data_IF_929231825647
#
_entry.id   IF_929231825647
#
_cell.length_a   1.000
_cell.length_b   1.000
_cell.length_c   1.000
_cell.angle_alpha   90.00
_cell.angle_beta   90.00
_cell.angle_gamma   90.00
#
_symmetry.space_group_name_H-M   'P 1'
#
loop_
_entity.id
_entity.type
_entity.pdbx_description
1 polymer ?
#
# COMPACT_ATOMS: atom_id res chain seq x y z
N UNK A 1 2.50 12.25 -4.32
CA UNK A 1 2.99 10.30 -4.94
C UNK A 1 2.04 9.76 -3.68
N UNK A 2 1.99 9.48 -2.30
CA UNK A 2 1.39 8.78 -1.49
C UNK A 2 -0.10 9.49 -2.02
N UNK A 3 0.10 10.85 -1.13
CA UNK A 3 -0.79 11.59 -0.97
C UNK A 3 -1.84 11.98 -1.93
N UNK A 4 -1.24 12.08 -3.36
CA UNK A 4 -1.70 11.82 -4.45
C UNK A 4 -2.75 11.20 -4.85
N UNK A 5 -2.16 9.64 -4.63
CA UNK A 5 -2.71 8.19 -5.02
C UNK A 5 -4.14 8.10 -3.96
N UNK A 6 -4.00 8.49 -2.97
CA UNK A 6 -4.83 8.17 -1.94
C UNK A 6 -6.04 9.47 -2.51
N UNK A 7 -5.74 10.48 -2.89
CA UNK A 7 -6.79 11.30 -3.16
C UNK A 7 -7.34 10.66 -4.39
N UNK A 8 -6.43 10.67 -5.20
CA UNK A 8 -7.10 9.60 -6.82
C UNK A 8 -8.08 8.96 -6.73
N UNK A 9 -7.46 7.89 -5.80
CA UNK A 9 -8.41 6.76 -5.43
C UNK A 9 -9.87 7.47 -4.84
N UNK A 10 -9.91 8.29 -4.31
CA UNK A 10 -10.99 8.82 -3.60
C UNK A 10 -12.23 9.14 -4.37
N UNK A 11 -11.25 9.80 -5.21
CA UNK A 11 -12.11 11.03 -6.43
C UNK A 11 -12.89 9.52 -7.32
N UNK A 12 -11.76 8.51 -7.90
CA UNK A 12 -12.17 7.41 -8.52
C UNK A 12 -13.69 6.46 -7.87
N UNK A 13 -13.41 6.13 -6.81
CA UNK A 13 -15.24 5.92 -6.11
C UNK A 13 -15.62 6.18 -6.04
N UNK A 14 -15.87 7.82 -5.77
CA UNK A 14 -16.90 9.08 -5.70
C UNK A 14 -17.23 9.11 -7.04
N UNK A 15 -16.76 9.01 -8.22
CA UNK A 15 -17.00 9.27 -9.82
C UNK A 15 -17.55 7.84 -9.95
N UNK A 16 -17.21 6.30 -9.66
CA UNK A 16 -18.09 5.30 -9.66
C UNK A 16 -18.57 4.56 -8.89
N UNK A 17 -19.03 5.09 -8.02
CA UNK A 17 -20.45 4.67 -7.17
C UNK A 17 -21.00 6.43 -6.45
N UNK A 18 -21.61 7.04 -7.40
CA UNK A 18 -22.25 9.18 -6.64
C UNK A 18 -22.83 8.20 -5.99
N UNK A 19 -23.93 7.18 -5.40
CA UNK A 19 -25.22 7.38 -4.53
C UNK A 19 -24.20 6.65 -3.16
N UNK A 20 -22.91 6.50 -3.51
CA UNK A 20 -22.51 5.91 -1.49
C UNK A 20 -22.27 7.18 -0.70
N UNK A 21 -22.14 6.72 0.72
CA UNK A 21 -21.70 7.62 1.47
C UNK A 21 -20.39 7.87 1.72
N UNK A 22 -19.74 8.82 2.00
CA UNK A 22 -18.23 9.19 2.52
C UNK A 22 -17.80 8.18 2.76
N UNK A 23 -17.81 7.54 3.98
CA UNK A 23 -17.67 6.21 4.58
C UNK A 23 -16.98 4.96 4.19
N UNK A 24 -18.26 5.22 3.34
CA UNK A 24 -18.60 3.35 2.12
C UNK A 24 -17.36 3.97 1.45
N UNK A 25 -17.33 5.08 0.66
CA UNK A 25 -16.35 5.50 -0.62
C UNK A 25 -14.89 5.18 0.03
N UNK A 26 -14.15 5.91 1.05
CA UNK A 26 -13.15 5.46 1.93
C UNK A 26 -12.92 4.14 2.13
N UNK A 27 -13.75 3.33 2.12
CA UNK A 27 -13.47 1.61 2.53
C UNK A 27 -13.33 1.40 1.35
N UNK A 28 -14.16 1.79 -0.07
CA UNK A 28 -13.70 1.07 -1.08
C UNK A 28 -12.45 1.54 -2.05
N UNK A 29 -12.48 2.96 -1.34
CA UNK A 29 -10.95 3.77 -2.22
C UNK A 29 -9.61 2.43 -1.92
N UNK A 30 -9.36 2.80 -0.34
CA UNK A 30 -8.60 1.99 0.31
C UNK A 30 -7.90 0.19 -0.14
N UNK A 31 -9.34 0.24 -0.27
CA UNK A 31 -9.59 -1.73 -0.97
C UNK A 31 -9.24 -2.19 -2.19
N UNK A 32 -9.14 -0.51 -2.85
CA UNK A 32 -8.42 -0.20 -4.50
C UNK A 32 -7.48 -0.90 -5.17
N UNK A 33 -6.95 -1.27 -5.96
CA UNK A 33 -5.26 -1.34 -6.58
C UNK A 33 -4.72 0.50 -6.67
N UNK A 34 -3.50 0.20 -5.82
CA UNK A 34 -2.95 0.84 -5.15
C UNK A 34 -1.42 1.02 -6.38
N UNK A 35 -0.65 1.80 -6.99
CA UNK A 35 0.23 2.31 -8.20
C UNK A 35 1.04 1.35 -7.70
N UNK A 36 1.89 1.51 -6.37
CA UNK A 36 2.83 1.05 -5.48
C UNK A 36 2.47 -0.01 -4.14
N UNK A 37 3.41 -0.30 -3.55
CA UNK A 37 3.39 -0.44 -2.32
C UNK A 37 4.30 0.54 -1.57
N UNK A 38 3.53 1.42 -0.88
CA UNK A 38 3.65 2.86 0.22
C UNK A 38 4.62 1.81 1.30
N UNK A 39 6.13 1.40 1.54
CA UNK A 39 6.77 1.08 2.03
C UNK A 39 8.65 1.29 1.71
N UNK A 40 9.53 1.25 2.56
CA UNK A 40 10.72 1.51 2.48
C UNK A 40 11.61 0.32 2.32
N UNK A 41 12.78 0.40 1.31
CA UNK A 41 13.09 -0.84 1.25
C UNK A 41 13.89 -1.27 2.17
N UNK A 42 14.14 -1.02 3.06
CA UNK A 42 14.74 -1.04 4.38
C UNK A 42 13.72 -2.37 4.86
N UNK A 43 12.68 -1.27 5.52
CA UNK A 43 11.44 -2.16 6.54
C UNK A 43 10.79 -3.79 5.51
N UNK A 44 11.00 -3.89 4.35
CA UNK A 44 10.51 -4.57 3.38
C UNK A 44 11.49 -5.79 3.86
N UNK A 45 12.86 -5.30 3.41
CA UNK A 45 13.90 -6.31 3.52
C UNK A 45 13.86 -6.94 4.53
N UNK A 46 13.30 -6.52 6.16
CA UNK A 46 13.48 -6.59 7.41
C UNK A 46 12.24 -7.34 7.57
N UNK A 47 11.11 -7.29 7.42
CA UNK A 47 9.89 -8.36 7.47
C UNK A 47 10.32 -8.88 6.18
N UNK A 48 10.22 -9.44 5.07
CA UNK A 48 10.21 -10.38 4.49
C UNK A 48 11.10 -11.30 4.71
N UNK A 49 11.96 -11.07 5.42
CA UNK A 49 13.29 -11.63 5.61
C UNK A 49 13.11 -12.54 7.11
N UNK A 50 12.00 -11.96 7.82
CA UNK A 50 11.58 -12.64 9.18
C UNK A 50 10.90 -13.30 8.42
N UNK A 51 9.72 -13.35 7.41
CA UNK A 51 8.65 -13.97 7.03
C UNK A 51 9.44 -15.01 6.20
N UNK A 52 10.64 -15.44 5.78
CA UNK A 52 11.29 -16.56 5.16
C UNK A 52 11.78 -17.27 5.51
N UNK A 53 12.62 -16.81 7.35
CA UNK A 53 12.65 -17.70 8.00
C UNK A 53 11.89 -17.97 8.92
N UNK A 54 10.26 -18.08 8.87
CA UNK A 54 9.31 -18.61 9.55
C UNK A 54 8.81 -17.44 10.37
N UNK A 55 9.46 -16.57 11.04
CA UNK A 55 9.19 -15.77 12.08
C UNK A 55 7.95 -14.95 12.01
N UNK A 56 6.86 -15.05 12.98
CA UNK A 56 5.77 -14.08 13.18
C UNK A 56 6.38 -12.43 12.92
N UNK A 57 5.57 -11.44 12.09
CA UNK A 57 5.84 -10.10 12.28
C UNK A 57 5.39 -9.82 13.50
N UNK A 58 6.36 -8.98 14.58
CA UNK A 58 6.27 -8.27 15.27
C UNK A 58 5.14 -6.83 15.30
N UNK A 59 3.62 -7.00 14.30
CA UNK A 59 3.28 -5.53 14.06
C UNK A 59 2.36 -6.01 14.56
N UNK A 60 1.34 -4.73 14.77
CA UNK A 60 -0.24 -5.02 15.26
C UNK A 60 -1.12 -4.63 13.95
N UNK A 61 -0.95 -3.60 13.44
CA UNK A 61 -1.71 -3.76 12.23
C UNK A 61 -1.99 -4.74 11.31
N UNK A 62 -2.96 -5.18 10.89
CA UNK A 62 -3.27 -6.71 9.97
C UNK A 62 -2.86 -6.17 8.64
N UNK A 63 -3.27 -4.89 7.97
CA UNK A 63 -2.73 -4.01 6.88
C UNK A 63 -1.03 -4.17 6.80
N UNK A 64 -0.39 -4.19 7.42
CA UNK A 64 0.44 -4.38 7.18
C UNK A 64 1.14 -5.73 7.19
N UNK A 65 0.94 -6.36 8.18
CA UNK A 65 0.92 -7.93 7.81
C UNK A 65 0.72 -8.16 6.72
N UNK A 66 -0.05 -7.84 6.38
CA UNK A 66 -0.93 -8.47 4.19
C UNK A 66 0.20 -8.02 4.12
N UNK A 67 0.60 -6.67 3.80
CA UNK A 67 1.66 -6.29 2.74
C UNK A 67 2.91 -7.08 2.48
N UNK A 68 3.40 -7.02 3.98
CA UNK A 68 4.96 -7.77 4.21
C UNK A 68 4.91 -9.25 3.60
N UNK A 69 3.61 -9.65 3.76
CA UNK A 69 3.34 -11.19 3.35
C UNK A 69 2.51 -11.46 2.10
N UNK A 70 2.28 -10.23 0.86
CA UNK A 70 1.67 -9.98 -0.72
C UNK A 70 3.69 -9.60 -0.89
N UNK A 71 4.51 -9.08 -0.46
CA UNK A 71 5.60 -8.75 -0.79
C UNK A 71 6.74 -9.96 -1.04
N UNK A 72 6.27 -10.61 0.37
CA UNK A 72 7.28 -11.99 0.20
C UNK A 72 6.87 -12.88 -0.24
N UNK A 73 5.37 -13.32 -0.83
CA UNK A 73 4.55 -14.13 -2.28
C UNK A 73 5.37 -13.69 -3.07
N UNK A 74 5.25 -12.83 -3.81
CA UNK A 74 5.57 -12.45 -4.71
C UNK A 74 7.57 -12.30 -5.05
N UNK A 75 7.87 -12.52 -4.16
CA UNK A 75 9.55 -12.48 -4.09
C UNK A 75 10.14 -13.89 -4.15
N UNK A 76 8.94 -15.11 -3.44
CA UNK A 76 9.25 -16.43 -3.10
C UNK A 76 8.99 -16.87 -5.25
N UNK A 77 7.81 -16.11 -5.69
CA UNK A 77 7.74 -16.40 -7.22
C UNK A 77 8.40 -15.95 -7.97
N UNK A 78 9.06 -14.94 -7.82
CA UNK A 78 10.18 -14.63 -8.61
C UNK A 78 11.91 -15.09 -8.38
N UNK A 79 12.05 -15.98 -7.39
CA UNK A 79 13.52 -16.65 -6.77
C UNK A 79 13.25 -17.79 -8.21
N UNK A 80 14.66 -17.64 -8.89
CA UNK A 80 15.20 -18.43 -9.92
C UNK A 80 15.39 -17.63 -10.81
N UNK A 81 14.96 -16.61 -10.99
CA UNK A 81 15.71 -15.20 -12.21
C UNK A 81 17.14 -15.38 -11.73
N UNK A 82 17.89 -14.75 -12.72
CA UNK A 82 19.03 -14.12 -12.79
C UNK A 82 19.50 -12.78 -11.95
N UNK A 83 18.35 -12.01 -11.46
CA UNK A 83 18.71 -10.93 -10.85
C UNK A 83 18.75 -11.02 -9.68
N UNK A 84 19.63 -10.29 -8.80
CA UNK A 84 19.53 -10.72 -6.91
C UNK A 84 18.21 -10.13 -6.61
N UNK A 85 18.42 -10.74 -5.42
CA UNK A 85 17.19 -10.71 -4.31
C UNK A 85 16.71 -9.54 -3.92
N UNK A 86 17.85 -8.11 -3.93
CA UNK A 86 17.47 -6.80 -3.47
C UNK A 86 17.03 -6.16 -4.82
N UNK A 87 17.48 -6.87 -5.98
CA UNK A 87 16.86 -6.07 -7.15
C UNK A 87 15.27 -6.22 -7.61
N UNK A 88 15.12 -7.52 -6.76
CA UNK A 88 13.74 -8.27 -7.19
C UNK A 88 12.85 -7.57 -6.44
N UNK A 89 13.30 -7.40 -5.32
CA UNK A 89 12.56 -6.81 -3.79
C UNK A 89 12.37 -5.18 -4.25
N UNK A 90 13.16 -4.28 -5.20
CA UNK A 90 12.66 -3.05 -4.99
C UNK A 90 11.88 -2.55 -5.99
N UNK A 91 12.31 -3.91 -7.45
CA UNK A 91 11.31 -4.23 -8.68
C UNK A 91 9.69 -4.37 -7.85
N UNK A 92 9.56 -4.94 -6.77
CA UNK A 92 8.44 -5.62 -6.44
C UNK A 92 7.31 -4.72 -6.03
N UNK A 93 8.26 -4.05 -4.86
CA UNK A 93 8.05 -2.44 -3.89
C UNK A 93 7.63 -1.52 -5.14
N UNK A 94 7.83 -1.17 -6.70
CA UNK A 94 7.30 0.08 -7.50
C UNK A 94 6.41 -0.62 -8.26
N UNK A 95 5.88 -2.08 -8.29
CA UNK A 95 5.56 -3.01 -9.21
C UNK A 95 3.44 -2.31 -8.85
N UNK A 96 2.50 -2.42 -8.99
CA UNK A 96 1.15 -1.87 -8.41
C UNK A 96 0.91 -3.14 -7.70
N UNK A 97 0.19 -2.45 -6.39
CA UNK A 97 -0.38 -3.31 -5.17
C UNK A 97 -1.77 -3.36 -5.34
N UNK A 98 -2.31 -4.18 -4.88
CA UNK A 98 -3.71 -4.92 -5.04
C UNK A 98 -4.61 -4.55 -4.01
N UNK A 99 -4.36 -3.33 -2.96
CA UNK A 99 -4.67 -2.22 -2.47
C UNK A 99 -3.11 -1.40 -1.56
N UNK A 100 -4.07 -0.51 -1.11
CA UNK A 100 -3.04 0.49 -0.44
C UNK A 100 -2.60 -0.12 0.98
N UNK A 101 -3.31 -0.98 1.40
CA UNK A 101 -2.70 -1.53 2.84
C UNK A 101 -2.41 -0.78 3.84
N UNK A 102 -3.48 -0.01 3.97
CA UNK A 102 -4.08 1.27 5.00
C UNK A 102 -5.25 0.81 5.72
N UNK A 103 -4.86 0.79 6.88
CA UNK A 103 -6.63 0.97 7.95
C UNK A 103 -7.17 2.06 7.29
N UNK A 104 -8.90 2.59 7.94
CA UNK A 104 -9.68 3.60 7.23
C UNK A 104 -9.44 4.74 8.15
N UNK A 105 -8.55 4.98 9.41
CA UNK A 105 -8.02 5.62 9.95
C UNK A 105 -6.94 6.61 9.27
N UNK A 106 -6.09 5.79 8.95
CA UNK A 106 -4.65 6.25 7.95
C UNK A 106 -4.96 6.61 6.86
N UNK A 107 -5.97 6.30 6.08
CA UNK A 107 -6.24 6.34 4.84
C UNK A 107 -7.01 7.94 4.92
N UNK A 108 -7.93 7.98 5.81
CA UNK A 108 -8.45 9.45 6.40
C UNK A 108 -7.49 10.56 6.06
N UNK A 109 -6.61 10.20 7.33
CA UNK A 109 -5.59 11.10 7.77
C UNK A 109 -5.00 11.55 6.63
N UNK A 110 -4.21 10.80 5.53
CA UNK A 110 -3.61 10.89 4.60
C UNK A 110 -4.43 12.22 3.11
N UNK A 111 -5.83 11.50 3.12
CA UNK A 111 -6.65 12.27 2.24
C UNK A 111 -6.82 13.53 2.98
N UNK A 112 -6.97 13.69 4.01
CA UNK A 112 -7.24 15.03 4.57
C UNK A 112 -6.32 15.98 4.93
N UNK A 113 -5.21 15.63 4.98
CA UNK A 113 -3.85 16.01 4.88
C UNK A 113 -3.33 16.70 3.39
N UNK A 114 -3.29 15.91 2.43
CA UNK A 114 -3.27 15.95 1.47
C UNK A 114 -4.08 17.52 0.81
N UNK A 115 -5.64 17.10 1.33
CA UNK A 115 -6.23 18.38 0.68
C UNK A 115 -5.73 19.72 1.31
N UNK A 116 -5.55 19.73 2.46
CA UNK A 116 -5.25 20.69 3.36
C UNK A 116 -4.25 21.02 2.64
N UNK A 117 -2.98 20.83 2.52
CA UNK A 117 -2.07 21.27 1.78
C UNK A 117 -2.23 21.66 0.78
N UNK A 118 -2.71 21.16 -0.73
CA UNK A 118 -3.18 22.07 -1.82
C UNK A 118 -4.03 22.77 -1.57
N UNK A 119 -4.77 22.85 -1.18
CA UNK A 119 -5.63 24.57 -0.40
C UNK A 119 -4.75 25.74 0.13
N UNK A 120 -3.37 25.23 0.81
CA UNK A 120 -2.65 26.46 1.14
C UNK A 120 -1.87 26.96 0.30
N UNK A 121 -1.58 26.37 -0.91
CA UNK A 121 -0.46 26.54 -1.98
C UNK A 121 -1.60 27.08 -3.03
N UNK A 122 -2.78 27.19 -2.84
CA UNK A 122 -3.79 28.09 -3.54
C UNK A 122 -3.71 29.58 -3.18
#
# INVERSE_FOLDING_TARGET
MKGEDVVNALYKAMSENPDKKILDLFEIARKSPAPRFYVTFDKARHFVSMLDRGLELPLTFESKKRMYKELHRRLKKKRGDKKGCYTLLEEIIESPAPEFYMDEETFKQVFYKTIRSKRKKL
#
